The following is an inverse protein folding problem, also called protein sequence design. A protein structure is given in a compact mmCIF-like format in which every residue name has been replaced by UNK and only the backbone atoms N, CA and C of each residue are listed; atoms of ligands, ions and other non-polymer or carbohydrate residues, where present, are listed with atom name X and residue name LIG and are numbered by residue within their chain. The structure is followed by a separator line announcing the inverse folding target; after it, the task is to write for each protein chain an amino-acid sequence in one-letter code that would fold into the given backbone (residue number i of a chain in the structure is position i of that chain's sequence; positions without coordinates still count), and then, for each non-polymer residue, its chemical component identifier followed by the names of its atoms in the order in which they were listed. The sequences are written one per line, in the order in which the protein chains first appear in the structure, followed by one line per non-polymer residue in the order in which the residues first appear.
data_IF_170013849697
#
_entry.id   IF_170013849697
#
_cell.length_a   1.000
_cell.length_b   1.000
_cell.length_c   1.000
_cell.angle_alpha   90.00
_cell.angle_beta   90.00
_cell.angle_gamma   90.00
#
_symmetry.space_group_name_H-M   'P 1'
#
loop_
_entity.id
_entity.type
_entity.pdbx_description
1 polymer ?
#
# COMPACT_ATOMS: atom_id res chain seq x y z
N UNK A 1 16.05 5.16 -6.33
CA UNK A 1 14.69 5.28 -6.81
C UNK A 1 14.20 6.66 -7.07
N UNK A 2 13.34 6.57 -8.50
CA UNK A 2 12.81 8.44 -8.79
C UNK A 2 11.38 8.14 -7.45
N UNK A 3 11.80 9.26 -7.04
CA UNK A 3 10.33 9.63 -6.30
C UNK A 3 9.25 10.24 -6.92
N UNK A 4 9.33 10.59 -8.09
CA UNK A 4 8.60 11.58 -8.70
C UNK A 4 7.66 10.69 -10.34
N UNK A 5 6.21 11.02 -9.89
CA UNK A 5 5.89 10.51 -10.71
C UNK A 5 5.91 10.55 -12.40
N UNK A 6 5.41 9.31 -13.12
CA UNK A 6 6.09 9.22 -14.47
C UNK A 6 5.17 10.15 -15.33
N UNK A 7 5.53 10.77 -16.27
CA UNK A 7 5.21 11.55 -17.24
C UNK A 7 5.07 10.47 -18.88
N UNK A 8 5.35 9.74 -18.40
CA UNK A 8 4.58 8.37 -19.28
C UNK A 8 3.18 8.04 -18.74
N UNK A 9 2.14 8.04 -19.80
CA UNK A 9 0.72 7.97 -19.62
C UNK A 9 0.85 6.05 -19.27
N UNK A 10 -0.42 5.96 -19.00
CA UNK A 10 -1.05 4.35 -19.23
C UNK A 10 -2.52 4.06 -19.51
N UNK A 11 -2.86 3.42 -20.27
CA UNK A 11 -4.35 2.49 -20.53
C UNK A 11 -4.54 1.13 -20.34
N UNK A 12 -5.61 0.70 -20.73
CA UNK A 12 -6.30 -0.47 -20.19
C UNK A 12 -7.91 -0.29 -20.61
N UNK A 13 -8.18 -1.83 -21.28
CA UNK A 13 -9.62 -1.79 -21.19
C UNK A 13 -9.88 -3.03 -20.23
N UNK A 14 -10.83 -2.38 -19.59
CA UNK A 14 -12.03 -3.11 -18.21
C UNK A 14 -13.16 -3.23 -18.22
N UNK A 15 -13.44 -3.64 -16.88
CA UNK A 15 -15.05 -3.98 -16.56
C UNK A 15 -15.69 -3.25 -15.53
N UNK A 16 -15.57 -1.97 -15.62
CA UNK A 16 -16.65 -1.20 -14.34
C UNK A 16 -17.83 -1.98 -14.22
N UNK A 17 -17.95 -2.00 -12.37
CA UNK A 17 -19.40 -2.21 -11.93
C UNK A 17 -20.12 -0.42 -11.84
N UNK A 18 -21.16 -0.52 -12.11
CA UNK A 18 -21.51 0.93 -11.84
C UNK A 18 -23.04 0.83 -11.37
N UNK A 19 -23.71 1.59 -10.60
CA UNK A 19 -24.92 1.67 -10.28
C UNK A 19 -25.74 1.43 -10.98
N UNK A 20 -27.13 1.49 -10.68
CA UNK A 20 -28.26 1.15 -12.00
C UNK A 20 -28.79 2.35 -12.05
N UNK A 21 -28.37 3.31 -12.13
CA UNK A 21 -29.14 4.75 -11.39
C UNK A 21 -28.73 5.74 -12.55
N UNK A 22 -29.56 6.83 -12.71
CA UNK A 22 -28.81 7.94 -13.19
C UNK A 22 -27.71 8.81 -12.82
N UNK A 23 -27.00 8.56 -11.61
CA UNK A 23 -25.53 8.97 -10.94
C UNK A 23 -24.89 7.85 -11.69
N UNK A 24 -24.75 6.70 -12.45
CA UNK A 24 -24.56 5.91 -12.60
C UNK A 24 -22.43 5.73 -12.01
N UNK A 25 -22.54 5.47 -10.70
CA UNK A 25 -21.23 5.97 -9.58
C UNK A 25 -20.83 4.59 -9.67
N UNK A 26 -19.49 4.73 -10.07
CA UNK A 26 -18.32 3.55 -10.83
C UNK A 26 -18.04 3.02 -8.80
N UNK A 27 -18.13 1.66 -8.45
CA UNK A 27 -17.83 0.80 -7.86
C UNK A 27 -16.76 0.64 -8.02
N UNK A 28 -16.56 0.00 -9.00
CA UNK A 28 -14.71 -0.66 -9.07
C UNK A 28 -14.91 -0.42 -10.56
N UNK A 29 -13.69 -0.92 -10.66
CA UNK A 29 -12.72 -1.30 -12.66
C UNK A 29 -12.17 -2.10 -12.00
N UNK A 30 -11.99 -3.37 -13.01
CA UNK A 30 -10.86 -4.41 -12.89
C UNK A 30 -10.62 -3.95 -14.57
N UNK A 31 -9.20 -4.15 -14.62
CA UNK A 31 -8.01 -4.30 -15.98
C UNK A 31 -7.79 -5.16 -16.03
N UNK A 32 -7.63 -6.04 -17.01
CA UNK A 32 -7.11 -7.38 -16.99
C UNK A 32 -5.67 -7.21 -17.16
N UNK A 33 -5.51 -6.54 -18.12
CA UNK A 33 -3.95 -6.11 -18.93
C UNK A 33 -3.75 -4.80 -19.30
N UNK A 34 -3.79 -4.00 -18.00
CA UNK A 34 -3.07 -2.79 -18.12
C UNK A 34 -1.57 -2.31 -18.40
N UNK A 35 -1.37 -1.25 -19.22
CA UNK A 35 -0.18 -1.06 -20.04
C UNK A 35 0.25 0.40 -19.77
N UNK A 36 1.83 0.43 -19.57
CA UNK A 36 2.30 1.58 -20.04
C UNK A 36 2.33 2.27 -21.49
N UNK A 37 1.84 3.75 -21.68
CA UNK A 37 1.23 4.19 -23.07
C UNK A 37 0.07 4.08 -23.05
N UNK A 38 -0.36 4.18 -24.25
CA UNK A 38 -1.87 4.09 -25.01
C UNK A 38 -2.29 2.85 -25.82
N UNK A 39 -1.19 2.30 -25.90
CA UNK A 39 -1.03 0.69 -26.60
C UNK A 39 -1.73 -0.50 -25.71
N UNK A 40 -2.45 -0.10 -24.07
CA UNK A 40 -2.42 -1.58 -23.70
C UNK A 40 -3.45 -2.44 -24.93
N UNK A 41 -3.06 -4.02 -24.27
CA UNK A 41 -4.08 -4.76 -24.81
C UNK A 41 -5.48 -4.79 -24.91
N UNK A 42 -6.13 -5.06 -25.90
CA UNK A 42 -7.62 -4.98 -26.00
C UNK A 42 -8.39 -6.05 -26.16
N UNK A 43 -8.72 -5.69 -24.91
CA UNK A 43 -9.72 -7.38 -24.22
C UNK A 43 -11.15 -7.14 -24.42
N UNK A 44 -11.90 -6.17 -25.30
CA UNK A 44 -12.94 -5.95 -25.55
C UNK A 44 -13.67 -7.08 -25.24
N UNK A 45 -13.40 -8.11 -26.35
CA UNK A 45 -14.23 -9.13 -27.02
C UNK A 45 -14.43 -10.15 -25.36
N UNK A 46 -13.06 -10.26 -24.88
CA UNK A 46 -13.28 -11.32 -23.53
C UNK A 46 -13.94 -10.60 -22.88
N UNK A 47 -14.04 -9.48 -22.40
CA UNK A 47 -14.81 -8.77 -21.33
C UNK A 47 -16.20 -8.77 -21.70
N UNK A 48 -16.82 -8.23 -22.72
CA UNK A 48 -18.17 -8.16 -23.78
C UNK A 48 -19.32 -8.88 -22.99
N UNK A 49 -18.78 -10.36 -22.70
CA UNK A 49 -19.71 -11.12 -22.30
C UNK A 49 -19.89 -11.66 -20.44
N UNK A 50 -19.03 -10.44 -20.41
CA UNK A 50 -19.35 -10.53 -18.54
C UNK A 50 -20.29 -9.06 -18.20
N UNK A 51 -20.36 -8.36 -19.65
CA UNK A 51 -21.29 -7.23 -19.03
C UNK A 51 -22.98 -7.51 -19.11
N UNK A 52 -23.53 -6.40 -18.30
CA UNK A 52 -24.83 -6.56 -18.13
C UNK A 52 -25.54 -6.35 -17.14
N UNK A 53 -26.57 -6.21 -16.39
CA UNK A 53 -27.60 -5.98 -15.49
C UNK A 53 -27.56 -6.90 -14.04
N UNK A 54 -27.57 -6.36 -13.48
CA UNK A 54 -27.42 -6.91 -11.33
C UNK A 54 -28.68 -6.36 -10.73
N UNK A 55 -30.64 -6.50 -11.03
CA UNK A 55 -31.24 -6.05 -10.62
C UNK A 55 -31.52 -6.26 -8.72
N UNK A 56 -30.65 -7.54 -8.57
CA UNK A 56 -30.44 -7.86 -7.18
C UNK A 56 -29.52 -6.45 -6.79
N UNK A 57 -28.31 -6.75 -7.02
CA UNK A 57 -27.65 -5.31 -6.92
C UNK A 57 -28.32 -4.04 -6.95
N UNK A 58 -28.60 -4.01 -7.79
CA UNK A 58 -28.68 -2.18 -8.52
C UNK A 58 -27.79 -1.88 -9.24
N UNK A 59 -27.33 -3.03 -10.41
CA UNK A 59 -25.84 -2.37 -10.61
C UNK A 59 -25.75 -2.99 -12.26
N UNK A 60 -24.86 -2.27 -12.96
CA UNK A 60 -24.71 -2.80 -14.13
C UNK A 60 -23.23 -3.02 -14.73
N UNK A 61 -22.52 -3.77 -15.00
CA UNK A 61 -21.68 -3.82 -15.63
C UNK A 61 -21.04 -3.73 -16.89
N UNK A 62 -20.04 -3.07 -17.20
CA UNK A 62 -19.73 -2.21 -18.49
C UNK A 62 -18.36 -2.50 -19.34
N UNK A 63 -18.01 -2.16 -20.11
CA UNK A 63 -16.79 -2.54 -20.98
C UNK A 63 -16.42 -0.72 -20.50
N UNK A 64 -15.01 -0.81 -20.60
CA UNK A 64 -14.81 0.75 -20.72
C UNK A 64 -13.26 0.67 -21.05
N UNK A 65 -12.80 1.51 -21.67
CA UNK A 65 -11.55 1.88 -21.98
C UNK A 65 -10.90 2.96 -21.33
N UNK A 66 -10.05 3.23 -20.67
CA UNK A 66 -9.68 4.29 -19.69
C UNK A 66 -7.81 4.66 -20.33
N UNK A 67 -7.97 5.90 -20.59
CA UNK A 67 -6.56 6.35 -20.79
C UNK A 67 -6.04 7.50 -20.10
N UNK A 68 -4.76 7.45 -19.41
CA UNK A 68 -4.23 8.26 -18.42
C UNK A 68 -2.95 9.02 -20.09
N UNK A 69 -3.35 10.33 -19.75
CA UNK A 69 -2.51 10.92 -20.41
C UNK A 69 -0.83 10.90 -20.20
N UNK A 70 -0.42 11.48 -18.67
CA UNK A 70 0.46 11.55 -17.91
C UNK A 70 0.12 10.66 -16.18
N UNK A 71 0.84 9.66 -16.10
CA UNK A 71 0.96 9.65 -14.90
C UNK A 71 1.13 10.03 -13.22
N UNK A 72 2.17 11.32 -14.15
CA UNK A 72 1.91 12.92 -12.58
C UNK A 72 0.79 13.74 -12.40
N UNK A 73 -0.12 13.52 -13.86
CA UNK A 73 -1.30 14.55 -13.40
C UNK A 73 -2.00 13.95 -12.85
N UNK A 74 -3.16 14.40 -11.38
CA UNK A 74 -3.83 13.85 -10.37
C UNK A 74 -4.78 13.09 -11.37
N UNK A 75 -5.39 11.85 -10.77
CA UNK A 75 -6.68 10.99 -11.04
C UNK A 75 -7.67 12.05 -11.61
N UNK A 76 -8.80 11.52 -12.72
CA UNK A 76 -9.95 12.44 -12.71
C UNK A 76 -11.08 11.65 -12.71
N UNK A 77 -11.33 10.38 -12.68
CA UNK A 77 -12.37 9.96 -12.34
C UNK A 77 -12.08 8.14 -11.56
N UNK A 78 -13.14 7.49 -11.03
CA UNK A 78 -12.87 6.75 -10.33
C UNK A 78 -11.86 5.22 -11.56
N UNK A 79 -12.75 5.07 -12.66
CA UNK A 79 -11.28 4.41 -13.18
C UNK A 79 -10.15 4.34 -13.56
N UNK A 80 -9.96 5.78 -13.53
CA UNK A 80 -8.42 6.21 -13.63
C UNK A 80 -7.49 6.25 -12.12
N UNK A 81 -8.35 6.10 -11.34
CA UNK A 81 -7.76 5.67 -10.00
C UNK A 81 -7.52 3.82 -10.28
N UNK A 82 -8.54 3.74 -10.22
CA UNK A 82 -8.69 1.95 -9.97
C UNK A 82 -7.20 1.51 -11.15
N UNK A 83 -7.02 2.13 -12.36
CA UNK A 83 -6.28 1.85 -13.38
C UNK A 83 -4.80 1.72 -12.80
N UNK A 84 -4.67 3.29 -11.88
CA UNK A 84 -3.05 3.57 -11.41
C UNK A 84 -2.89 2.30 -10.23
N UNK A 85 -4.15 2.09 -9.60
CA UNK A 85 -3.40 0.78 -8.55
C UNK A 85 -3.60 -0.37 -9.36
N UNK A 86 -3.94 -0.70 -10.29
CA UNK A 86 -3.36 -2.07 -10.98
C UNK A 86 -2.15 -1.61 -11.55
N UNK A 87 -1.77 -0.62 -12.35
CA UNK A 87 -0.34 -0.60 -12.31
C UNK A 87 0.45 -0.54 -11.11
N UNK A 88 0.48 -0.26 -10.13
CA UNK A 88 0.99 -0.35 -9.09
C UNK A 88 1.10 -2.24 -8.60
N UNK A 89 -0.08 -2.89 -8.38
CA UNK A 89 -0.02 -4.16 -8.15
C UNK A 89 0.13 -5.07 -9.62
N UNK A 90 0.11 -4.55 -10.50
CA UNK A 90 0.78 -5.48 -11.56
C UNK A 90 2.81 -5.16 -11.72
N UNK A 91 2.57 -4.16 -10.56
CA UNK A 91 4.24 -4.19 -10.61
C UNK A 91 4.92 -3.42 -12.06
N UNK A 92 3.73 -2.54 -13.05
CA UNK A 92 4.24 -2.05 -14.20
C UNK A 92 4.76 -0.57 -13.28
N UNK A 93 4.88 -0.44 -12.49
CA UNK A 93 5.16 0.93 -11.76
C UNK A 93 5.64 0.67 -10.33
N UNK A 94 6.47 1.66 -9.55
CA UNK A 94 7.04 1.37 -8.58
C UNK A 94 5.81 2.26 -7.54
N UNK A 95 5.91 2.25 -5.91
CA UNK A 95 5.11 3.39 -5.21
C UNK A 95 5.97 4.43 -5.86
N UNK A 96 5.30 5.61 -5.33
CA UNK A 96 5.41 7.36 -6.02
C UNK A 96 5.45 7.85 -7.41
N UNK A 97 5.33 6.53 -8.31
CA UNK A 97 5.92 6.68 -9.59
C UNK A 97 4.27 6.64 -10.54
N UNK A 98 3.39 6.93 -9.36
CA UNK A 98 1.77 7.63 -10.09
C UNK A 98 1.38 8.47 -9.33
N UNK A 99 1.04 9.48 -9.58
CA UNK A 99 -0.20 10.41 -9.08
C UNK A 99 -1.56 10.18 -8.30
N UNK A 100 -1.39 10.46 -6.91
CA UNK A 100 -2.80 9.56 -6.28
C UNK A 100 -3.36 10.50 -5.46
N UNK A 101 -3.18 12.15 -5.66
CA UNK A 101 -3.67 13.47 -5.34
C UNK A 101 -5.20 13.60 -5.29
N UNK A 102 -5.87 13.47 -4.59
CA UNK A 102 -7.51 13.82 -4.76
C UNK A 102 -8.33 12.22 -4.69
N UNK A 103 -7.54 11.01 -4.84
CA UNK A 103 -8.05 9.85 -4.93
C UNK A 103 -9.47 9.63 -4.30
N UNK A 104 -8.84 9.53 -2.62
CA UNK A 104 -9.85 9.28 -1.74
C UNK A 104 -11.48 10.14 -2.60
N UNK A 105 -11.73 11.39 -2.76
CA UNK A 105 -12.84 11.98 -3.70
C UNK A 105 -13.45 11.47 -4.79
N UNK A 106 -12.68 10.24 -5.54
CA UNK A 106 -12.64 10.13 -6.90
C UNK A 106 -13.58 8.55 -6.27
N UNK A 107 -13.14 7.68 -5.31
CA UNK A 107 -13.67 6.37 -4.97
C UNK A 107 -14.86 6.50 -4.21
N UNK A 108 -15.89 5.65 -4.90
CA UNK A 108 -17.14 5.36 -3.67
C UNK A 108 -16.78 4.40 -2.60
N UNK A 109 -17.29 5.01 -1.20
CA UNK A 109 -17.45 3.91 -0.03
C UNK A 109 -18.05 2.68 -1.17
N UNK A 110 -17.83 1.20 -0.80
CA UNK A 110 -18.23 0.03 -0.92
C UNK A 110 -18.33 -0.99 -0.21
N UNK A 111 -19.49 -1.21 -0.38
CA UNK A 111 -20.06 -2.66 0.25
C UNK A 111 -19.47 -3.95 -0.66
N UNK A 112 -18.46 -4.52 -0.36
CA UNK A 112 -17.48 -5.47 -0.69
C UNK A 112 -18.50 -6.99 -0.10
N UNK A 113 -18.85 -7.61 -1.11
CA UNK A 113 -19.49 -9.04 -0.79
C UNK A 113 -19.22 -10.30 -1.96
N UNK A 114 -19.77 -11.47 -1.37
CA UNK A 114 -19.55 -12.46 -1.91
C UNK A 114 -20.23 -12.60 -3.60
N UNK A 115 -20.99 -11.75 -4.03
CA UNK A 115 -21.54 -11.45 -5.35
C UNK A 115 -20.99 -9.89 -5.57
N UNK A 116 -20.01 -9.28 -5.54
CA UNK A 116 -19.53 -8.44 -5.96
C UNK A 116 -19.88 -7.08 -5.27
N UNK A 117 -19.53 -5.93 -5.89
CA UNK A 117 -18.94 -4.75 -5.24
C UNK A 117 -21.25 -4.45 -5.12
N UNK A 118 -21.16 -3.54 -4.19
CA UNK A 118 -22.81 -3.10 -4.04
C UNK A 118 -22.53 -1.90 -3.45
N UNK A 119 -23.51 -0.77 -3.56
CA UNK A 119 -23.19 0.58 -3.24
C UNK A 119 -23.79 0.65 -1.96
N UNK A 120 -23.07 1.34 -1.15
CA UNK A 120 -23.75 1.50 0.39
C UNK A 120 -24.97 2.01 1.10
N UNK A 121 -25.36 2.91 -0.41
CA UNK A 121 -27.01 3.30 -0.09
C UNK A 121 -28.16 2.64 -0.76
N UNK A 122 -29.10 2.20 0.13
CA UNK A 122 -29.76 1.29 -0.35
C UNK A 122 -29.36 -0.71 -0.03
N UNK A 123 -28.31 -0.57 -0.01
CA UNK A 123 -27.98 -2.04 0.59
C UNK A 123 -28.48 -3.46 1.52
N UNK A 124 -29.17 -2.63 1.96
CA UNK A 124 -30.16 -3.62 3.38
C UNK A 124 -31.18 -4.34 2.12
N UNK A 125 -31.76 -3.27 1.13
CA UNK A 125 -32.72 -3.89 0.55
C UNK A 125 -32.32 -4.55 -1.10
N UNK A 126 -31.17 -4.24 -1.40
CA UNK A 126 -29.95 -5.33 -2.29
C UNK A 126 -29.50 -6.86 -1.61
N UNK A 127 -29.43 -6.50 -0.16
CA UNK A 127 -29.28 -7.86 0.28
C UNK A 127 -30.37 -9.04 0.69
N UNK A 128 -31.57 -7.98 0.52
CA UNK A 128 -32.47 -8.82 0.87
C UNK A 128 -33.44 -9.68 -0.36
N UNK A 129 -32.70 -8.72 -1.54
CA UNK A 129 -32.79 -9.62 -2.87
C UNK A 129 -32.20 -11.13 -3.11
N UNK A 130 -30.91 -10.33 -2.83
CA UNK A 130 -29.55 -11.46 -3.06
C UNK A 130 -30.14 -12.50 -1.96
N UNK A 131 -30.28 -12.32 -0.50
CA UNK A 131 -30.70 -13.34 0.06
C UNK A 131 -32.06 -14.50 -0.45
N UNK A 132 -32.77 -14.41 -1.41
CA UNK A 132 -33.91 -14.92 -1.72
C UNK A 132 -33.01 -16.44 -2.27
N UNK A 133 -32.15 -15.90 -3.10
CA UNK A 133 -30.95 -16.93 -3.71
C UNK A 133 -30.24 -17.91 -2.31
N UNK A 134 -29.41 -17.08 -1.87
CA UNK A 134 -28.39 -17.61 -0.67
C UNK A 134 -28.08 -16.48 -0.03
N UNK A 135 -27.29 -16.73 1.03
CA UNK A 135 -26.94 -16.47 1.77
C UNK A 135 -25.52 -14.95 1.42
N UNK A 136 -25.74 -13.81 1.83
CA UNK A 136 -24.66 -12.84 1.66
C UNK A 136 -23.80 -12.35 2.65
N UNK A 137 -22.46 -12.74 2.39
CA UNK A 137 -21.41 -12.35 2.93
C UNK A 137 -20.85 -11.04 2.37
N UNK A 138 -20.29 -9.89 3.39
CA UNK A 138 -19.62 -8.82 3.76
C UNK A 138 -18.55 -9.14 3.57
N UNK A 139 -17.50 -8.80 3.31
CA UNK A 139 -15.74 -9.34 3.14
C UNK A 139 -15.41 -7.68 4.19
N UNK A 140 -16.03 -6.70 3.60
CA UNK A 140 -15.84 -5.25 3.88
C UNK A 140 -16.63 -4.18 3.67
N UNK A 141 -16.43 -2.77 4.45
CA UNK A 141 -16.80 -1.92 3.64
C UNK A 141 -15.83 -0.72 3.92
N UNK A 142 -15.62 -0.26 2.45
CA UNK A 142 -14.80 0.42 1.98
C UNK A 142 -14.06 0.63 0.40
N UNK A 143 -13.46 2.00 0.31
CA UNK A 143 -13.27 2.67 -0.70
C UNK A 143 -12.40 1.55 -1.50
N UNK A 144 -11.16 0.76 -0.83
CA UNK A 144 -9.76 -0.04 -1.70
C UNK A 144 -10.74 -1.51 -1.61
N UNK A 145 -10.59 -2.20 -2.62
CA UNK A 145 -10.99 -3.89 -2.57
C UNK A 145 -9.31 -3.92 -1.99
N UNK A 146 -9.57 -5.56 -2.06
CA UNK A 146 -8.26 -6.33 -1.98
C UNK A 146 -7.30 -6.98 -2.99
N UNK A 147 -6.26 -6.68 -3.20
CA UNK A 147 -5.13 -6.76 -4.18
C UNK A 147 -5.95 -8.25 -5.13
N UNK A 148 -5.94 -9.28 -4.65
CA UNK A 148 -6.23 -10.32 -4.83
C UNK A 148 -6.96 -10.76 -5.87
N UNK A 149 -8.50 -9.94 -5.43
CA UNK A 149 -9.66 -9.73 -6.42
C UNK A 149 -9.13 -9.39 -8.01
N UNK A 150 -8.37 -8.43 -8.16
CA UNK A 150 -7.86 -8.18 -9.29
C UNK A 150 -6.70 -8.52 -9.99
N UNK A 151 -5.91 -8.62 -9.49
CA UNK A 151 -4.16 -9.31 -9.81
C UNK A 151 -3.52 -10.13 -8.28
N UNK A 152 -3.43 -11.39 -8.79
CA UNK A 152 -2.00 -12.06 -8.30
C UNK A 152 -0.91 -11.91 -9.14
N UNK A 153 0.57 -10.86 -8.27
CA UNK A 153 1.47 -11.47 -8.86
C UNK A 153 2.08 -12.28 -8.78
N UNK A 154 2.85 -12.73 -9.99
CA UNK A 154 3.96 -13.79 -9.84
C UNK A 154 4.79 -13.47 -8.30
N UNK A 155 5.15 -15.07 -8.02
CA UNK A 155 6.18 -15.17 -7.31
C UNK A 155 6.13 -14.57 -5.83
N UNK A 156 5.19 -14.05 -5.31
CA UNK A 156 4.64 -13.72 -3.80
C UNK A 156 3.43 -14.68 -3.79
N UNK A 157 3.62 -14.52 -1.72
CA UNK A 157 2.94 -15.92 -1.27
C UNK A 157 1.85 -14.83 -0.31
N UNK A 158 0.88 -14.67 -0.12
CA UNK A 158 -0.27 -13.92 0.31
C UNK A 158 -1.20 -14.63 1.31
N UNK A 159 -0.41 -14.78 2.83
CA UNK A 159 -1.58 -15.98 3.24
C UNK A 159 -2.71 -15.86 3.86
N UNK A 160 -2.94 -13.99 4.30
CA UNK A 160 -4.24 -13.61 4.47
C UNK A 160 -4.24 -12.25 3.60
N UNK A 161 -5.34 -12.55 2.02
CA UNK A 161 -5.33 -11.81 1.19
C UNK A 161 -6.51 -10.37 1.84
N UNK A 162 -6.90 -10.78 2.95
CA UNK A 162 -7.79 -9.03 3.23
C UNK A 162 -6.93 -8.16 3.90
N UNK A 163 -5.58 -8.62 3.80
CA UNK A 163 -4.58 -7.32 4.25
C UNK A 163 -3.98 -6.63 3.20
N UNK A 164 -4.24 -6.92 2.38
CA UNK A 164 -3.39 -6.37 0.74
C UNK A 164 -4.41 -5.98 0.14
N UNK A 165 -4.17 -4.47 0.02
CA UNK A 165 -5.34 -3.83 -0.68
C UNK A 165 -5.01 -3.49 -2.23
N UNK A 166 -5.86 -3.36 -3.06
CA UNK A 166 -5.41 -3.26 -4.44
C UNK A 166 -4.46 -1.72 -4.39
N UNK A 167 -3.44 -1.81 -5.07
CA UNK A 167 -2.26 -0.66 -4.74
C UNK A 167 -0.72 -1.20 -4.12
N UNK A 168 -1.24 -1.94 -3.73
CA UNK A 168 0.07 -2.27 -2.73
C UNK A 168 0.80 -3.34 -3.89
N UNK A 169 1.99 -3.29 -4.18
CA UNK A 169 3.06 -3.27 -4.41
C UNK A 169 4.28 -4.23 -4.05
N UNK A 170 4.09 -5.47 -4.64
CA UNK A 170 4.80 -6.78 -4.37
C UNK A 170 5.63 -7.63 -4.84
N UNK A 171 6.80 -6.86 -4.78
CA UNK A 171 7.96 -7.54 -5.73
C UNK A 171 8.33 -9.06 -5.42
N UNK A 172 8.90 -9.72 -6.28
CA UNK A 172 9.13 -11.26 -6.25
C UNK A 172 9.78 -11.79 -5.23
N UNK A 173 9.40 -12.76 -4.62
CA UNK A 173 10.29 -13.20 -3.31
C UNK A 173 9.33 -12.89 -2.17
N UNK A 174 8.56 -12.12 -2.25
CA UNK A 174 7.69 -11.05 -1.34
C UNK A 174 6.75 -12.42 -0.50
N UNK A 175 6.60 -12.48 0.86
CA UNK A 175 5.42 -13.33 1.53
C UNK A 175 5.12 -12.07 2.52
N UNK A 176 3.55 -12.22 2.49
CA UNK A 176 3.35 -11.84 3.31
C UNK A 176 2.67 -12.61 4.15
N UNK A 177 2.35 -12.45 5.36
CA UNK A 177 1.90 -13.40 6.59
C UNK A 177 0.96 -13.38 6.96
N UNK A 178 -0.01 -13.83 8.03
CA UNK A 178 -1.62 -13.55 8.12
C UNK A 178 -1.73 -11.97 8.98
N UNK A 179 -0.70 -11.75 9.82
CA UNK A 179 -0.41 -10.55 10.57
C UNK A 179 0.00 -9.17 9.67
N UNK A 180 0.87 -9.66 8.49
CA UNK A 180 1.14 -9.00 7.54
C UNK A 180 0.37 -8.06 6.68
N UNK A 181 0.26 -6.53 6.54
CA UNK A 181 -0.44 -5.69 5.87
C UNK A 181 0.53 -4.88 5.01
N UNK A 182 -0.24 -4.59 4.21
CA UNK A 182 0.17 -3.96 3.05
C UNK A 182 -0.74 -3.15 2.14
N UNK A 183 -0.67 -1.21 2.39
CA UNK A 183 -1.56 -0.55 1.75
C UNK A 183 -1.10 -0.45 0.56
N UNK A 184 -2.07 1.12 -0.25
CA UNK A 184 -2.01 0.87 -1.76
C UNK A 184 -0.65 2.02 -1.52
N UNK A 185 -0.10 2.22 -3.09
CA UNK A 185 0.90 3.07 -3.06
C UNK A 185 2.17 2.57 -1.81
N UNK A 186 2.49 1.27 -1.65
CA UNK A 186 3.39 0.91 -0.18
C UNK A 186 3.77 -0.74 -0.79
N UNK A 187 4.54 -0.73 -0.10
CA UNK A 187 5.41 -2.69 -0.24
C UNK A 187 6.60 -2.64 -0.35
N UNK A 188 7.11 -4.05 -1.33
CA UNK A 188 8.32 -4.45 -1.28
C UNK A 188 9.19 -3.96 -3.11
N UNK A 189 10.27 -4.06 -2.86
CA UNK A 189 11.02 -3.86 -3.98
C UNK A 189 11.94 -4.87 -4.19
N UNK A 190 11.65 -5.82 -3.41
CA UNK A 190 12.62 -6.83 -3.38
C UNK A 190 11.91 -7.91 -2.67
N UNK A 191 13.16 -9.29 -2.30
CA UNK A 191 12.34 -10.28 -1.66
C UNK A 191 12.61 -9.97 -0.09
N UNK A 192 11.31 -10.09 0.45
CA UNK A 192 11.23 -9.59 1.81
C UNK A 192 10.19 -10.58 2.91
N UNK A 193 10.21 -10.71 3.97
CA UNK A 193 9.12 -11.60 4.86
C UNK A 193 8.42 -10.41 5.13
N UNK A 194 6.70 -10.19 5.53
CA UNK A 194 6.07 -9.01 6.03
C UNK A 194 5.53 -9.72 6.66
N UNK A 195 5.57 -9.43 7.92
CA UNK A 195 4.66 -10.14 9.35
C UNK A 195 4.09 -8.83 10.14
N UNK A 196 4.37 -7.74 9.73
CA UNK A 196 3.76 -6.15 10.31
C UNK A 196 2.86 -5.53 9.46
N UNK A 197 2.94 -4.40 9.66
CA UNK A 197 2.19 -2.91 8.59
C UNK A 197 3.07 -2.37 8.04
N UNK A 198 2.77 -2.29 6.80
CA UNK A 198 3.31 -0.93 5.72
C UNK A 198 2.52 -0.08 5.79
N UNK A 199 2.71 0.98 5.93
CA UNK A 199 1.67 1.94 5.77
C UNK A 199 1.42 2.66 4.07
N UNK A 200 0.64 3.06 3.95
CA UNK A 200 0.58 3.44 2.43
C UNK A 200 1.57 4.75 2.49
N UNK A 201 2.23 4.51 1.38
CA UNK A 201 3.40 5.29 0.44
C UNK A 201 4.93 4.80 1.24
N UNK A 202 4.59 3.82 2.39
CA UNK A 202 5.91 3.22 2.93
C UNK A 202 6.68 2.31 1.66
N UNK A 203 7.81 2.16 1.85
CA UNK A 203 8.63 1.65 0.53
C UNK A 203 9.81 0.28 1.46
N UNK A 204 10.06 -0.93 1.30
CA UNK A 204 10.81 -1.83 1.93
C UNK A 204 11.54 -2.13 0.64
N UNK A 205 12.81 -2.18 1.39
CA UNK A 205 14.04 -2.55 0.14
C UNK A 205 13.92 -3.88 0.48
N UNK A 206 14.81 -4.59 -0.65
CA UNK A 206 15.55 -5.76 -0.75
C UNK A 206 15.95 -6.40 0.64
N UNK A 207 15.33 -7.65 0.49
CA UNK A 207 16.19 -8.63 2.15
C UNK A 207 16.05 -8.39 3.10
N UNK A 208 14.95 -6.98 3.55
CA UNK A 208 14.19 -6.66 4.84
C UNK A 208 13.23 -7.64 5.30
N UNK A 209 13.39 -7.92 6.22
CA UNK A 209 12.30 -8.35 6.99
C UNK A 209 11.38 -7.62 8.22
N UNK A 210 9.77 -7.53 8.03
CA UNK A 210 8.88 -6.81 9.28
C UNK A 210 8.38 -7.91 9.77
N UNK A 211 9.29 -7.85 11.32
CA UNK A 211 8.50 -9.34 11.88
C UNK A 211 6.93 -8.58 12.57
N UNK A 212 6.65 -9.79 13.14
CA UNK A 212 5.41 -10.58 13.55
C UNK A 212 4.41 -9.02 14.26
N UNK A 213 3.74 -8.62 13.55
CA UNK A 213 2.90 -7.16 14.29
C UNK A 213 3.40 -5.83 14.24
N UNK A 214 4.71 -6.02 13.95
CA UNK A 214 5.70 -5.16 13.73
C UNK A 214 4.88 -3.69 13.06
N UNK A 215 5.27 -2.09 13.54
CA UNK A 215 4.35 -1.02 13.09
C UNK A 215 5.27 0.06 11.73
N UNK A 216 5.48 0.02 11.14
CA UNK A 216 6.08 1.31 10.18
C UNK A 216 4.67 2.20 9.50
N UNK A 217 5.25 3.46 10.36
CA UNK A 217 4.84 4.65 10.71
C UNK A 217 4.58 5.03 9.31
N UNK A 218 3.00 5.56 8.79
CA UNK A 218 2.58 6.49 7.94
C UNK A 218 2.88 7.55 8.12
N UNK A 219 2.52 8.33 7.48
CA UNK A 219 2.67 10.01 7.42
C UNK A 219 1.69 10.67 8.84
N UNK A 220 0.91 10.03 8.89
CA UNK A 220 -0.44 10.06 9.63
C UNK A 220 -0.49 10.02 11.30
N UNK A 221 0.71 8.96 11.62
CA UNK A 221 0.89 8.83 12.60
C UNK A 221 1.60 9.41 13.42
N UNK A 222 1.97 10.83 13.14
CA UNK A 222 3.18 10.90 14.00
C UNK A 222 3.87 12.37 13.90
N UNK A 223 2.84 12.82 13.53
CA UNK A 223 2.88 14.39 12.86
C UNK A 223 4.10 14.96 12.26
N UNK A 224 4.48 13.67 11.60
CA UNK A 224 5.73 14.30 10.17
C UNK A 224 4.84 14.11 8.89
N UNK A 225 5.44 15.40 8.47
CA UNK A 225 5.01 15.42 6.25
C UNK A 225 5.50 14.04 5.81
N UNK A 226 6.53 13.86 6.15
CA UNK A 226 7.80 13.03 5.52
C UNK A 226 7.43 11.21 5.23
N UNK A 227 7.39 10.47 4.49
CA UNK A 227 6.71 9.27 4.04
C UNK A 227 8.27 8.62 4.95
N UNK A 228 8.01 7.66 5.27
CA UNK A 228 9.36 6.91 6.27
C UNK A 228 9.50 5.47 4.89
N UNK A 229 10.71 5.18 5.19
CA UNK A 229 10.55 4.22 3.68
C UNK A 229 11.94 3.13 5.02
N UNK A 230 12.41 2.32 4.56
CA UNK A 230 13.22 1.59 5.05
C UNK A 230 14.25 0.28 3.85
N UNK A 231 15.10 0.57 3.68
CA UNK A 231 16.57 -0.02 3.21
C UNK A 231 16.80 -1.03 3.17
N UNK A 232 17.56 -1.58 2.29
CA UNK A 232 18.02 -3.18 2.79
C UNK A 232 18.42 -3.40 3.45
N UNK A 233 18.04 -4.81 3.54
CA UNK A 233 18.57 -5.96 4.74
C UNK A 233 18.53 -5.33 5.96
N UNK A 234 17.57 -4.91 6.42
CA UNK A 234 16.81 -4.19 7.85
C UNK A 234 16.13 -5.23 8.39
N UNK A 235 15.75 -5.58 9.72
CA UNK A 235 15.09 -6.09 10.38
C UNK A 235 14.53 -5.67 11.79
N UNK A 236 13.39 -5.28 11.67
CA UNK A 236 11.86 -4.84 12.60
C UNK A 236 11.77 -6.05 13.08
N UNK A 237 12.11 -6.09 14.79
CA UNK A 237 11.82 -7.48 15.38
C UNK A 237 10.39 -7.10 15.47
N UNK A 238 9.41 -8.57 16.03
CA UNK A 238 8.23 -8.61 16.41
C UNK A 238 7.82 -7.18 17.30
N UNK A 239 6.54 -6.66 17.15
CA UNK A 239 6.38 -5.68 16.86
C UNK A 239 6.90 -4.73 17.93
N UNK A 240 7.90 -4.52 17.36
CA UNK A 240 8.79 -2.82 17.03
C UNK A 240 7.91 -2.16 16.42
N UNK A 241 8.38 -0.97 16.44
CA UNK A 241 7.66 0.38 15.91
C UNK A 241 9.02 1.39 15.30
N UNK A 242 8.45 1.69 14.15
CA UNK A 242 9.58 2.59 13.01
C UNK A 242 8.80 4.03 12.78
N UNK A 243 9.50 5.08 13.16
CA UNK A 243 8.44 6.13 12.72
C UNK A 243 9.33 7.32 12.27
N UNK A 244 10.98 6.76 11.74
CA UNK A 244 11.46 7.61 10.74
C UNK A 244 12.04 6.78 9.91
N UNK A 245 12.83 7.08 8.76
CA UNK A 245 13.61 6.22 7.54
C UNK A 245 14.60 5.22 7.98
N UNK A 246 14.89 3.92 7.56
CA UNK A 246 15.95 3.78 7.92
C UNK A 246 16.54 3.50 6.70
N UNK A 247 18.07 3.59 6.71
CA UNK A 247 19.42 3.45 5.60
C UNK A 247 18.97 1.42 5.42
N UNK A 248 20.09 1.00 5.02
CA UNK A 248 20.32 -0.45 4.57
C UNK A 248 21.07 -0.65 5.91
N UNK A 249 21.05 -2.32 6.16
CA UNK A 249 21.39 -3.37 7.30
C UNK A 249 21.07 -2.75 8.82
N UNK A 250 20.11 -1.91 9.08
CA UNK A 250 19.42 -1.81 10.55
C UNK A 250 18.63 -2.66 10.52
N UNK A 251 18.61 -2.44 12.40
CA UNK A 251 18.10 -3.69 13.30
C UNK A 251 17.04 -2.52 14.10
N UNK A 252 15.87 -2.94 14.37
CA UNK A 252 15.29 -2.51 15.46
C UNK A 252 14.59 -3.71 16.30
N UNK A 253 14.95 -3.44 17.85
CA UNK A 253 14.54 -4.66 18.65
C UNK A 253 13.35 -4.94 18.97
N UNK A 254 12.54 -6.04 19.08
CA UNK A 254 11.76 -6.88 19.10
C UNK A 254 11.24 -6.02 20.18
N UNK A 255 9.22 -5.18 19.95
CA UNK A 255 8.76 -4.15 20.93
C UNK A 255 9.35 -3.02 21.26
N UNK A 256 10.55 -2.72 20.68
CA UNK A 256 11.26 -1.31 20.50
C UNK A 256 9.83 -0.51 19.52
N UNK A 257 9.43 0.75 19.85
CA UNK A 257 8.57 1.63 19.25
C UNK A 257 9.83 2.70 19.49
N UNK A 258 10.31 3.10 17.94
CA UNK A 258 11.31 4.39 17.53
C UNK A 258 9.98 5.47 16.91
N UNK A 259 9.75 6.25 17.84
CA UNK A 259 9.29 7.50 16.95
C UNK A 259 10.36 8.86 16.73
N UNK A 260 9.95 9.74 15.74
CA UNK A 260 11.11 10.65 15.33
C UNK A 260 11.37 11.23 16.70
N UNK A 261 10.38 11.79 17.19
CA UNK A 261 11.29 12.54 18.82
C UNK A 261 11.58 11.80 19.73
N UNK A 262 11.17 10.27 19.77
CA UNK A 262 12.53 9.37 20.81
C UNK A 262 13.99 9.86 20.88
N UNK A 263 13.88 10.48 22.14
CA UNK A 263 15.65 10.50 22.50
C UNK A 263 15.90 9.11 22.74
N UNK A 264 17.43 9.11 21.90
CA UNK A 264 18.28 7.65 21.63
C UNK A 264 19.56 8.18 22.06
N UNK A 265 20.12 7.16 23.12
CA UNK A 265 21.54 7.66 23.73
C UNK A 265 22.40 6.79 22.24
N UNK A 266 23.33 7.64 22.62
CA UNK A 266 24.82 7.41 21.34
C UNK A 266 25.45 6.71 21.88
N UNK A 267 26.63 6.27 21.71
CA UNK A 267 27.44 5.47 21.92
C UNK A 267 28.49 6.30 22.65
N UNK A 268 28.72 7.58 22.46
CA UNK A 268 29.59 8.50 23.25
C UNK A 268 28.60 9.27 24.83
N UNK A 269 27.59 8.85 24.99
CA UNK A 269 26.65 9.05 25.78
C UNK A 269 26.01 9.90 25.89
N UNK A 270 26.22 10.68 24.95
CA UNK A 270 25.04 11.86 24.34
C UNK A 270 23.50 11.56 24.00
N UNK A 271 23.05 12.28 23.73
CA UNK A 271 21.42 12.14 23.60
C UNK A 271 21.10 12.78 22.13
N UNK A 272 20.61 11.75 21.32
CA UNK A 272 19.79 12.86 19.94
C UNK A 272 18.42 12.27 20.04
N UNK A 273 17.54 13.20 19.57
CA UNK A 273 16.49 12.50 18.65
C UNK A 273 16.60 11.80 17.39
N UNK A 274 15.57 10.67 17.22
CA UNK A 274 15.77 9.89 16.32
C UNK A 274 15.33 10.09 14.87
N UNK A 275 14.96 10.98 15.05
CA UNK A 275 15.04 11.94 13.52
C UNK A 275 16.23 12.57 12.77
N UNK A 276 17.06 12.54 13.37
CA UNK A 276 18.56 13.35 13.07
C UNK A 276 19.14 12.05 12.62
N UNK A 277 19.15 10.81 12.58
CA UNK A 277 19.12 9.31 12.53
C UNK A 277 18.76 8.69 11.30
N UNK A 278 17.36 10.09 10.95
CA UNK A 278 16.53 8.90 9.73
C UNK A 278 17.55 8.78 8.33
N UNK A 279 17.50 7.51 7.75
CA UNK A 279 18.22 7.29 6.38
C UNK A 279 19.55 7.01 6.85
N UNK A 280 19.97 6.64 8.08
CA UNK A 280 21.49 5.98 7.78
C UNK A 280 21.23 4.76 8.09
N UNK A 281 22.58 4.21 7.88
CA UNK A 281 22.89 2.73 7.59
C UNK A 281 23.21 2.17 9.06
N UNK A 282 23.13 0.84 8.93
CA UNK A 282 23.82 -0.23 9.78
C UNK A 282 23.49 0.22 11.32
N UNK A 283 22.44 0.85 11.77
CA UNK A 283 22.11 1.42 12.98
C UNK A 283 21.26 -0.05 13.77
N UNK A 284 21.66 0.08 15.07
CA UNK A 284 20.90 -1.16 15.83
C UNK A 284 20.08 -0.25 16.80
N UNK A 285 18.78 -0.23 17.00
CA UNK A 285 18.16 0.57 17.82
C UNK A 285 17.46 -1.10 19.06
N UNK A 286 17.59 -0.13 20.34
CA UNK A 286 17.34 -1.11 21.35
C UNK A 286 17.14 -0.37 22.39
N UNK A 287 16.35 -1.54 23.57
CA UNK A 287 15.81 -0.68 25.01
C UNK A 287 16.54 -1.30 25.61
N UNK A 288 17.91 -0.52 26.44
CA UNK A 288 18.48 -0.94 27.74
C UNK A 288 17.62 -2.14 28.58
N UNK A 289 17.79 -2.78 28.73
CA UNK A 289 16.84 -4.07 29.97
C UNK A 289 16.98 -3.69 31.19
N UNK A 290 18.11 -3.05 31.56
CA UNK A 290 18.62 -2.77 33.13
C UNK A 290 18.36 -0.93 33.56
N UNK A 291 18.41 -0.01 32.55
CA UNK A 291 18.19 1.28 32.53
C UNK A 291 16.91 1.74 31.75
N UNK A 292 16.38 1.15 31.39
CA UNK A 292 15.09 1.42 30.35
C UNK A 292 15.84 2.53 28.82
N UNK A 293 16.99 2.93 29.49
CA UNK A 293 16.97 3.98 27.83
C UNK A 293 16.95 3.34 26.98
N UNK A 294 16.57 4.25 25.30
CA UNK A 294 16.94 4.03 24.15
C UNK A 294 17.87 4.49 23.74
N UNK A 295 18.57 3.42 23.16
CA UNK A 295 19.59 3.59 22.34
C UNK A 295 20.13 2.89 21.13
N UNK A 296 21.06 3.46 20.26
CA UNK A 296 21.44 3.13 19.11
C UNK A 296 23.00 2.69 18.84
N UNK A 297 23.34 1.69 18.76
CA UNK A 297 24.52 1.22 18.39
C UNK A 297 24.78 1.15 16.28
N UNK A 298 26.15 1.41 16.74
CA UNK A 298 26.47 0.60 14.80
C UNK A 298 26.69 -0.43 14.84
N UNK A 299 26.30 -1.29 13.83
CA UNK A 299 26.20 -2.85 13.61
C UNK A 299 27.68 -2.80 12.72
N UNK A 300 28.03 -2.17 12.50
CA UNK A 300 29.29 -2.42 10.92
C UNK A 300 30.73 -1.96 11.47
N UNK A 301 30.68 -1.34 12.80
CA UNK A 301 31.95 -0.80 13.21
C UNK A 301 32.24 0.82 12.65
N UNK A 302 31.76 1.05 11.60
CA UNK A 302 31.83 2.55 11.21
C UNK A 302 31.05 3.49 12.47
N UNK A 303 31.39 4.49 12.85
CA UNK A 303 30.86 5.25 13.84
C UNK A 303 29.21 5.67 13.43
N UNK A 304 28.71 6.38 14.23
CA UNK A 304 27.07 6.69 13.94
C UNK A 304 27.72 8.68 13.59
N UNK A 305 27.10 8.33 12.59
CA UNK A 305 26.99 10.01 12.14
C UNK A 305 25.74 11.38 12.13
N UNK A 306 25.80 12.05 12.98
CA UNK A 306 24.62 12.71 12.89
C UNK A 306 24.65 14.11 11.85
N UNK A 307 23.38 13.91 11.40
CA UNK A 307 22.69 15.21 10.04
C UNK A 307 23.23 16.56 10.91
N UNK A 308 24.74 17.29 10.40
CA UNK A 308 25.14 18.57 10.57
C UNK A 308 24.18 19.79 10.34
N UNK A 309 23.52 19.59 9.89
CA UNK A 309 22.15 20.44 9.12
C UNK A 309 20.70 20.98 10.28
N UNK A 310 21.28 19.96 10.83
CA UNK A 310 20.04 19.74 12.47
C UNK A 310 20.78 20.47 13.49
N UNK A 311 22.03 21.00 13.05
CA UNK A 311 22.38 20.76 14.50
C UNK A 311 23.32 22.59 14.56
N UNK A 312 23.09 22.94 12.91
CA UNK A 312 23.44 24.23 13.13
C UNK A 312 22.40 25.02 13.73
N UNK A 313 22.80 26.14 14.66
CA UNK A 313 21.85 27.05 15.31
C UNK A 313 22.10 28.39 14.62
#
# INVERSE_FOLDING_TARGET
MSTAPRREGASGTGLATVTDDDAGTVLDTWYPAPALGPDATDVATDLEPMAGVDDARGVRTVVVRTVIDSLADPPVDASDVYLRLHLLSHRLVAPHEVNLDGQFGLLANVVWTDRGPCAVPGFELARMRMRARRPVTVYGVDKFPRMVDYVVPTGVRIADADRVRLGAHLAEGTTVMHEGFVNFNAGTLGSSMVEGRISAGVVVGDGSDVGGGASIMGTLSGGGKEVVSIGRRCLLGANAGIGISLGDDCVVEAGLYVTAGTKVTLPDGSTAAARTLSGQDGLLFRRNSVSGAVEVLPRTGEGIALNSALHAN
#
